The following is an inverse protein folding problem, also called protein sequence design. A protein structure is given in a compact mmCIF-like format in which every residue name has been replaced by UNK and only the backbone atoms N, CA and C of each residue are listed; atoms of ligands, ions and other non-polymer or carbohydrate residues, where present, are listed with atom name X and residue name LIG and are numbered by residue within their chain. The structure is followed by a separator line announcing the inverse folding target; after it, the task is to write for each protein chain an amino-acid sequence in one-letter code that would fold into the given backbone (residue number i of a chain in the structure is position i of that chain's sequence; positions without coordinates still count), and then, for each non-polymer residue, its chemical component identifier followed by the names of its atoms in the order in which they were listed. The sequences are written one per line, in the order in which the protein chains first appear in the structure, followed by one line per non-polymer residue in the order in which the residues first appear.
data_IF_958785388134
#
_entry.id   IF_958785388134
#
_cell.length_a   1.000
_cell.length_b   1.000
_cell.length_c   1.000
_cell.angle_alpha   90.00
_cell.angle_beta   90.00
_cell.angle_gamma   90.00
#
_symmetry.space_group_name_H-M   'P 1'
#
loop_
_entity.id
_entity.type
_entity.pdbx_description
1 polymer ?
#
# COMPACT_ATOMS: atom_id res chain seq x y z
N UNK A 1 0.44 36.82 -25.18
CA UNK A 1 -0.40 35.40 -24.80
C UNK A 1 -0.24 34.81 -23.76
N UNK A 2 -0.92 35.56 -22.59
CA UNK A 2 -0.76 35.32 -21.18
C UNK A 2 -0.03 33.78 -20.68
N UNK A 3 0.93 33.43 -20.17
CA UNK A 3 1.14 31.82 -19.43
C UNK A 3 0.48 31.92 -17.94
N UNK A 4 0.28 33.06 -17.68
CA UNK A 4 -0.98 33.11 -16.39
C UNK A 4 -2.58 33.10 -16.65
N UNK A 5 -2.89 33.27 -17.44
CA UNK A 5 -4.23 32.47 -18.39
C UNK A 5 -4.10 31.03 -18.40
N UNK A 6 -3.09 30.18 -18.86
CA UNK A 6 -2.76 28.68 -19.02
C UNK A 6 -2.69 27.93 -17.07
N UNK A 7 -1.88 28.86 -16.37
CA UNK A 7 -2.05 28.50 -15.13
C UNK A 7 -3.16 28.64 -14.36
N UNK A 8 -4.32 29.12 -14.81
CA UNK A 8 -5.57 30.00 -13.91
C UNK A 8 -6.02 28.47 -14.54
N UNK A 9 -6.60 28.51 -15.71
CA UNK A 9 -7.28 27.18 -16.06
C UNK A 9 -6.65 25.58 -15.67
N UNK A 10 -5.51 25.32 -15.35
CA UNK A 10 -4.67 24.29 -15.07
C UNK A 10 -5.13 23.76 -13.17
N UNK A 11 -4.99 25.15 -12.77
CA UNK A 11 -5.61 25.08 -10.91
C UNK A 11 -6.87 24.79 -10.78
N UNK A 12 -8.14 25.29 -11.90
CA UNK A 12 -9.14 25.23 -12.38
C UNK A 12 -9.66 23.78 -12.57
N UNK A 13 -9.13 23.02 -13.23
CA UNK A 13 -8.80 21.71 -13.44
C UNK A 13 -8.39 20.36 -12.22
N UNK A 14 -7.52 21.03 -11.71
CA UNK A 14 -6.84 20.24 -10.16
C UNK A 14 -7.70 19.80 -9.07
N UNK A 15 -8.28 21.20 -9.12
CA UNK A 15 -9.47 21.76 -7.60
C UNK A 15 -10.17 20.96 -7.99
N UNK A 16 -11.24 19.99 -9.00
CA UNK A 16 -11.91 19.49 -8.91
C UNK A 16 -12.02 18.08 -8.77
N UNK A 17 -10.61 17.52 -8.65
CA UNK A 17 -10.43 16.40 -8.39
C UNK A 17 -10.35 16.50 -6.64
N UNK A 18 -10.48 17.51 -5.67
CA UNK A 18 -10.06 17.18 -4.20
C UNK A 18 -11.22 17.64 -3.55
N UNK A 19 -12.65 17.40 -4.09
CA UNK A 19 -13.66 17.60 -3.54
C UNK A 19 -14.59 16.80 -4.33
N UNK A 20 -14.76 15.22 -3.88
CA UNK A 20 -15.78 14.09 -4.69
C UNK A 20 -17.42 14.10 -4.24
N UNK A 21 -17.36 15.17 -3.73
CA UNK A 21 -19.13 15.41 -2.87
C UNK A 21 -20.19 15.26 -4.21
N UNK A 22 -20.82 15.09 -4.34
CA UNK A 22 -21.88 15.64 -5.19
C UNK A 22 -22.83 16.81 -4.77
N UNK A 23 -22.36 17.54 -6.37
CA UNK A 23 -22.97 18.94 -6.37
C UNK A 23 -24.21 19.31 -6.41
N UNK A 24 -24.72 17.97 -7.34
CA UNK A 24 -26.34 18.08 -7.78
C UNK A 24 -27.44 16.62 -7.14
N UNK A 25 -28.31 16.61 -7.25
CA UNK A 25 -29.19 15.64 -7.35
C UNK A 25 -28.59 14.43 -8.05
N UNK A 26 -28.55 13.28 -8.40
CA UNK A 26 -28.17 11.79 -9.70
C UNK A 26 -26.63 12.05 -10.03
N UNK A 27 -25.98 13.13 -9.05
CA UNK A 27 -24.31 12.47 -9.62
C UNK A 27 -23.56 11.87 -8.63
N UNK A 28 -24.38 11.18 -7.50
CA UNK A 28 -24.05 10.25 -6.46
C UNK A 28 -23.44 8.98 -7.43
N UNK A 29 -24.39 8.04 -7.89
CA UNK A 29 -24.38 6.93 -8.42
C UNK A 29 -22.83 7.11 -9.43
N UNK A 30 -22.57 8.15 -10.24
CA UNK A 30 -21.80 8.62 -11.51
C UNK A 30 -20.52 8.51 -10.44
N UNK A 31 -20.30 9.48 -9.20
CA UNK A 31 -19.17 9.92 -8.40
C UNK A 31 -18.95 7.83 -7.71
N UNK A 32 -19.89 7.90 -6.92
CA UNK A 32 -19.44 5.97 -6.86
C UNK A 32 -18.76 5.07 -7.58
N UNK A 33 -19.29 5.07 -8.80
CA UNK A 33 -18.76 4.62 -9.89
C UNK A 33 -17.53 4.76 -10.18
N UNK A 34 -16.87 6.18 -10.19
CA UNK A 34 -15.90 7.00 -10.47
C UNK A 34 -14.70 6.67 -9.61
N UNK A 35 -15.40 7.15 -8.44
CA UNK A 35 -14.34 6.24 -6.67
C UNK A 35 -13.92 4.75 -6.98
N UNK A 36 -14.51 3.77 -7.39
CA UNK A 36 -14.80 2.74 -7.47
C UNK A 36 -13.57 2.29 -8.55
N UNK A 37 -13.63 3.19 -10.02
CA UNK A 37 -12.80 2.80 -10.96
C UNK A 37 -11.79 2.89 -10.93
N UNK A 38 -11.15 4.51 -10.18
CA UNK A 38 -9.84 4.98 -9.18
C UNK A 38 -9.41 4.03 -8.34
N UNK A 39 -10.65 3.61 -7.39
CA UNK A 39 -9.64 2.72 -6.31
C UNK A 39 -9.25 1.41 -6.67
N UNK A 40 -9.84 0.86 -7.58
CA UNK A 40 -9.10 -0.11 -8.82
C UNK A 40 -7.80 0.08 -9.40
N UNK A 41 -8.06 0.97 -9.96
CA UNK A 41 -6.61 1.41 -10.44
C UNK A 41 -5.66 2.07 -9.74
N UNK A 42 -5.61 2.85 -8.10
CA UNK A 42 -4.94 2.75 -7.36
C UNK A 42 -4.40 1.20 -6.81
N UNK A 43 -5.45 0.33 -6.49
CA UNK A 43 -4.60 -0.94 -6.06
C UNK A 43 -3.87 -1.63 -7.06
N UNK A 44 -4.40 -1.59 -8.20
CA UNK A 44 -3.39 -2.03 -9.40
C UNK A 44 -2.09 -1.40 -9.58
N UNK A 45 -1.82 -0.24 -9.35
CA UNK A 45 -0.72 0.46 -9.64
C UNK A 45 0.09 -0.27 -7.86
N UNK A 46 -0.21 -0.03 -6.81
CA UNK A 46 0.76 -0.17 -5.87
C UNK A 46 0.55 -1.65 -5.42
N UNK A 47 -0.17 -3.03 -6.07
CA UNK A 47 0.12 -4.22 -6.06
C UNK A 47 1.28 -4.54 -6.52
N UNK A 48 2.14 -4.83 -5.78
CA UNK A 48 3.46 -5.46 -5.77
C UNK A 48 3.79 -6.77 -5.03
N UNK A 49 2.99 -7.83 -5.16
CA UNK A 49 3.15 -8.99 -4.24
C UNK A 49 4.45 -9.58 -4.05
N UNK A 50 4.69 -10.27 -3.04
CA UNK A 50 6.46 -10.75 -2.76
C UNK A 50 6.38 -11.67 -3.46
N UNK A 51 7.70 -12.35 -3.73
CA UNK A 51 7.82 -13.69 -4.89
C UNK A 51 7.45 -14.76 -4.37
N UNK A 52 6.40 -15.32 -5.12
CA UNK A 52 5.82 -16.60 -4.86
C UNK A 52 4.25 -15.87 -4.31
N UNK A 53 3.83 -14.80 -4.31
CA UNK A 53 3.02 -15.07 -3.62
C UNK A 53 1.74 -14.16 -4.93
N UNK A 54 0.48 -14.31 -5.29
CA UNK A 54 -0.34 -13.82 -6.25
C UNK A 54 -1.30 -12.94 -5.31
N UNK A 55 -1.98 -11.68 -5.79
CA UNK A 55 -2.48 -11.16 -5.68
C UNK A 55 -4.18 -11.47 -6.01
N UNK A 56 -4.92 -11.16 -5.04
CA UNK A 56 -6.14 -12.18 -5.02
C UNK A 56 -7.74 -11.02 -5.55
N UNK A 57 -6.76 -9.61 -6.28
CA UNK A 57 -7.64 -8.51 -6.51
C UNK A 57 -7.39 -8.73 -8.12
N UNK A 58 -6.42 -9.33 -8.78
CA UNK A 58 -6.43 -9.52 -10.21
C UNK A 58 -5.94 -8.39 -11.15
N UNK A 59 -4.82 -7.43 -10.17
CA UNK A 59 -4.37 -6.24 -10.35
C UNK A 59 -3.66 -6.17 -11.55
N UNK A 60 -3.11 -7.33 -11.89
CA UNK A 60 -2.69 -7.61 -13.24
C UNK A 60 -3.32 -7.25 -14.63
N UNK A 61 -4.39 -8.45 -14.52
CA UNK A 61 -5.26 -7.50 -15.48
C UNK A 61 -6.20 -6.00 -15.15
N UNK A 62 -6.09 -5.22 -14.72
CA UNK A 62 -6.66 -3.84 -14.16
C UNK A 62 -5.29 -2.96 -15.11
N UNK A 63 -3.97 -3.63 -14.67
CA UNK A 63 -3.16 -2.83 -15.52
C UNK A 63 -3.43 -2.86 -17.00
N UNK A 64 -3.51 -4.21 -17.23
CA UNK A 64 -3.22 -4.32 -18.88
C UNK A 64 -4.73 -4.00 -18.97
N UNK A 65 -5.90 -3.90 -18.67
CA UNK A 65 -6.77 -2.87 -19.07
C UNK A 65 -6.61 -1.31 -19.34
N UNK A 66 -5.80 -0.83 -18.17
CA UNK A 66 -5.51 0.35 -18.13
C UNK A 66 -4.30 0.73 -19.78
N UNK A 67 -3.87 -0.01 -20.04
CA UNK A 67 -2.95 0.15 -21.35
C UNK A 67 -3.73 -0.35 -22.88
N UNK A 68 -4.43 -0.91 -22.47
CA UNK A 68 -5.24 -1.20 -23.65
C UNK A 68 -6.58 -0.18 -24.39
N UNK A 69 -6.87 0.40 -23.13
CA UNK A 69 -8.01 1.78 -22.98
C UNK A 69 -7.35 2.94 -23.17
N UNK A 70 -7.06 4.16 -23.79
CA UNK A 70 -6.81 5.29 -24.09
C UNK A 70 -7.66 6.03 -23.50
N UNK A 71 -8.93 6.13 -23.33
CA UNK A 71 -9.27 6.90 -22.41
C UNK A 71 -9.48 7.13 -20.36
N UNK A 72 -9.54 5.40 -19.93
CA UNK A 72 -8.84 5.10 -19.03
C UNK A 72 -7.52 5.62 -18.78
N UNK A 73 -6.54 5.77 -19.68
CA UNK A 73 -4.74 5.89 -19.65
C UNK A 73 -5.13 7.37 -19.28
N UNK A 74 -5.60 7.80 -20.29
CA UNK A 74 -6.10 9.57 -20.13
C UNK A 74 -6.51 10.06 -18.91
N UNK A 75 -7.48 9.42 -18.17
CA UNK A 75 -8.22 9.55 -16.99
C UNK A 75 -7.08 9.44 -16.12
N UNK A 76 -6.30 8.26 -15.96
CA UNK A 76 -5.36 7.64 -14.94
C UNK A 76 -3.82 8.99 -15.07
N UNK A 77 -3.49 9.56 -16.00
CA UNK A 77 -2.32 10.26 -16.27
C UNK A 77 -2.72 11.13 -15.42
N UNK A 78 -4.28 12.12 -15.28
CA UNK A 78 -4.78 13.55 -14.61
C UNK A 78 -4.92 13.12 -13.43
N UNK A 79 -5.48 11.94 -13.00
CA UNK A 79 -5.01 11.59 -11.46
C UNK A 79 -3.88 11.20 -10.79
N UNK A 80 -3.17 11.16 -11.53
CA UNK A 80 -1.42 11.05 -11.06
C UNK A 80 -1.03 11.91 -10.85
N UNK A 81 -1.12 13.77 -11.94
CA UNK A 81 -0.77 14.43 -11.95
C UNK A 81 -1.60 15.41 -10.90
N UNK A 82 -2.10 14.93 -10.71
CA UNK A 82 -3.33 15.89 -9.12
C UNK A 82 -2.81 15.00 -8.24
N UNK A 83 -2.09 13.98 -7.98
CA UNK A 83 -1.64 13.59 -6.75
C UNK A 83 -0.03 13.49 -6.41
N UNK A 84 0.38 14.06 -7.70
CA UNK A 84 2.05 14.62 -7.41
C UNK A 84 2.03 15.89 -7.36
N UNK A 85 0.98 16.92 -7.81
CA UNK A 85 0.79 18.70 -7.49
C UNK A 85 0.24 19.19 -6.57
N UNK A 86 -0.79 18.07 -6.33
CA UNK A 86 -1.78 18.65 -5.24
C UNK A 86 -1.42 18.83 -3.73
N UNK A 87 -1.28 20.07 -2.79
CA UNK A 87 -1.26 20.07 -1.33
C UNK A 87 -2.37 20.79 -0.82
N UNK A 88 -3.26 20.19 -1.29
CA UNK A 88 -4.62 20.38 -0.47
C UNK A 88 -5.02 19.55 0.42
N UNK A 89 -4.80 19.56 2.01
CA UNK A 89 -4.86 18.73 3.31
C UNK A 89 -6.13 18.18 3.35
N UNK A 90 -7.05 18.99 2.14
CA UNK A 90 -8.69 18.28 2.42
C UNK A 90 -8.82 17.71 0.99
N UNK A 91 -7.63 17.25 0.48
CA UNK A 91 -7.93 16.84 -0.82
C UNK A 91 -8.91 14.96 -0.18
N UNK A 92 -10.09 14.93 -1.07
CA UNK A 92 -10.23 13.75 -0.75
C UNK A 92 -9.49 12.34 -1.51
N UNK A 93 -8.99 12.85 -3.13
CA UNK A 93 -8.74 11.94 -4.04
C UNK A 93 -7.93 11.56 -3.12
N UNK A 94 -6.45 12.22 -2.95
CA UNK A 94 -5.19 12.39 -2.31
C UNK A 94 -5.40 11.57 -0.79
N UNK A 95 -6.16 11.94 0.27
CA UNK A 95 -6.30 10.84 1.07
C UNK A 95 -6.70 9.35 0.79
N UNK A 96 -7.81 9.31 0.13
CA UNK A 96 -8.04 8.10 -0.30
C UNK A 96 -6.91 6.81 -1.30
N UNK A 97 -6.10 7.69 -2.08
CA UNK A 97 -4.80 7.30 -2.46
C UNK A 97 -3.75 6.62 -1.43
N UNK A 98 -3.53 7.86 -0.48
CA UNK A 98 -2.55 7.81 0.58
C UNK A 98 -2.79 6.31 1.40
N UNK A 99 -4.31 6.49 1.45
CA UNK A 99 -4.77 5.40 2.81
C UNK A 99 -4.57 3.69 2.28
N UNK A 100 -4.89 3.75 0.31
CA UNK A 100 -4.87 2.49 -0.25
C UNK A 100 -3.72 2.18 -0.36
N UNK A 101 -2.81 2.77 -0.42
CA UNK A 101 -1.12 2.52 -0.23
C UNK A 101 -0.96 2.34 0.81
N UNK A 102 -0.68 3.05 2.09
CA UNK A 102 -1.04 2.20 3.61
C UNK A 102 -0.99 1.05 3.56
N UNK A 103 -2.04 0.89 3.46
CA UNK A 103 -2.81 -0.60 3.62
C UNK A 103 -2.47 -1.92 2.43
N UNK A 104 -1.90 -1.41 1.24
CA UNK A 104 -1.11 -2.28 0.84
C UNK A 104 0.40 -2.65 1.26
N UNK A 105 1.15 -1.47 1.57
CA UNK A 105 2.20 -1.40 2.42
C UNK A 105 2.28 -2.13 4.15
N UNK A 106 1.10 -1.91 4.73
CA UNK A 106 0.97 -2.69 5.84
C UNK A 106 0.84 -4.59 5.40
N UNK A 107 -0.10 -4.57 4.30
CA UNK A 107 -0.15 -6.19 4.10
C UNK A 107 1.32 -7.33 3.28
N UNK A 108 1.93 -6.22 2.81
CA UNK A 108 3.70 -7.08 2.28
C UNK A 108 3.93 -6.95 3.59
N UNK A 109 4.13 -6.10 4.14
CA UNK A 109 4.73 -5.98 5.50
C UNK A 109 4.41 -7.17 6.64
N UNK A 110 3.05 -7.34 7.11
CA UNK A 110 2.79 -8.39 7.34
C UNK A 110 2.90 -9.64 7.27
N UNK A 111 3.35 -9.57 5.37
CA UNK A 111 3.70 -10.98 4.43
C UNK A 111 5.61 -11.35 5.23
N UNK A 112 6.16 -10.42 4.97
CA UNK A 112 7.50 -10.17 4.93
C UNK A 112 7.67 -10.32 6.73
N UNK A 113 7.14 -9.85 7.46
CA UNK A 113 7.32 -10.53 9.31
C UNK A 113 6.92 -12.07 9.58
N UNK A 114 5.90 -12.41 8.27
CA UNK A 114 6.04 -14.10 8.27
C UNK A 114 7.16 -14.73 7.88
N UNK A 115 7.64 -14.03 6.84
CA UNK A 115 8.56 -15.13 5.98
C UNK A 115 10.14 -14.62 7.01
N UNK A 116 10.35 -14.05 7.29
CA UNK A 116 11.74 -13.97 8.62
C UNK A 116 11.39 -14.59 9.72
N UNK A 117 10.27 -14.20 10.69
CA UNK A 117 10.03 -15.84 11.30
C UNK A 117 9.55 -16.93 11.28
N UNK A 118 9.19 -17.30 10.18
CA UNK A 118 9.40 -18.74 9.50
C UNK A 118 10.98 -19.38 9.44
N UNK A 119 11.34 -18.50 8.99
CA UNK A 119 13.11 -18.30 8.48
C UNK A 119 14.11 -18.53 9.82
N UNK A 120 13.82 -17.70 10.99
CA UNK A 120 14.26 -17.98 11.94
C UNK A 120 13.78 -18.83 13.11
N UNK A 121 12.45 -19.61 12.97
CA UNK A 121 12.29 -20.73 13.44
C UNK A 121 12.88 -22.03 12.69
N UNK A 122 13.11 -21.89 11.13
CA UNK A 122 13.89 -22.99 10.78
C UNK A 122 15.12 -23.12 11.46
N UNK A 123 15.50 -21.93 11.35
CA UNK A 123 17.82 -21.69 11.81
C UNK A 123 17.49 -22.31 13.33
N UNK A 124 16.30 -21.71 13.96
CA UNK A 124 16.43 -22.30 15.69
C UNK A 124 16.33 -23.66 15.85
N UNK A 125 15.53 -24.62 14.42
CA UNK A 125 15.16 -26.05 14.68
C UNK A 125 16.59 -26.54 14.33
N UNK A 126 16.84 -26.43 13.22
CA UNK A 126 17.85 -26.73 12.34
C UNK A 126 19.08 -27.13 13.06
N UNK A 127 19.46 -25.74 14.00
CA UNK A 127 20.83 -25.37 14.64
C UNK A 127 20.83 -26.39 16.00
N UNK A 128 19.43 -26.49 16.78
CA UNK A 128 19.28 -27.62 18.05
C UNK A 128 19.53 -28.84 17.21
N UNK A 129 18.77 -29.17 16.03
CA UNK A 129 19.24 -30.86 15.73
C UNK A 129 20.46 -30.76 15.46
N UNK A 130 21.47 -29.95 14.92
CA UNK A 130 22.73 -29.68 14.59
C UNK A 130 23.46 -30.61 16.14
N UNK A 131 23.15 -29.41 17.00
CA UNK A 131 23.64 -29.57 18.48
C UNK A 131 23.42 -31.08 18.88
N UNK A 132 22.39 -31.72 18.68
CA UNK A 132 22.43 -33.42 18.81
C UNK A 132 23.28 -34.19 18.02
N UNK A 133 23.75 -34.09 17.02
CA UNK A 133 23.86 -34.94 16.71
C UNK A 133 25.94 -34.56 16.03
N UNK A 134 26.30 -33.84 16.27
CA UNK A 134 27.85 -33.31 16.41
C UNK A 134 28.94 -33.66 16.67
N UNK A 135 29.99 -34.05 16.83
CA UNK A 135 31.56 -34.38 17.08
C UNK A 135 32.01 -32.98 17.86
N UNK A 136 32.58 -33.11 18.85
CA UNK A 136 32.61 -31.80 19.73
C UNK A 136 33.88 -30.61 19.11
N UNK A 137 34.43 -31.34 18.18
CA UNK A 137 35.70 -30.20 17.60
C UNK A 137 35.73 -29.33 16.86
N UNK A 138 34.80 -29.70 15.99
CA UNK A 138 34.51 -28.44 14.52
C UNK A 138 33.47 -27.53 14.99
N UNK A 139 33.12 -27.09 15.99
CA UNK A 139 31.92 -26.50 17.09
C UNK A 139 31.90 -25.35 17.18
N UNK A 140 33.31 -24.57 17.26
CA UNK A 140 33.64 -23.11 18.01
C UNK A 140 33.04 -21.82 16.74
N UNK A 141 33.72 -21.90 15.78
CA UNK A 141 33.57 -21.14 14.66
C UNK A 141 32.20 -21.20 13.56
N UNK A 142 31.57 -22.61 13.51
CA UNK A 142 30.28 -22.45 12.78
C UNK A 142 29.23 -22.08 14.21
N UNK A 143 29.60 -21.93 15.53
CA UNK A 143 28.31 -21.40 16.53
C UNK A 143 28.57 -19.72 16.32
N UNK A 144 29.65 -19.06 15.98
CA UNK A 144 29.68 -17.91 15.99
C UNK A 144 28.96 -17.52 14.69
N UNK A 145 29.10 -17.77 13.66
CA UNK A 145 28.31 -17.11 12.25
C UNK A 145 26.85 -18.16 12.68
N UNK A 146 26.14 -19.07 13.31
CA UNK A 146 25.00 -19.08 12.99
C UNK A 146 24.14 -18.24 14.57
N UNK A 147 25.13 -18.14 14.97
CA UNK A 147 24.50 -16.78 16.32
C UNK A 147 24.05 -15.24 16.00
N UNK A 148 25.28 -14.94 14.65
CA UNK A 148 25.61 -13.67 14.12
C UNK A 148 23.87 -13.86 13.46
N UNK A 149 23.89 -14.68 12.90
CA UNK A 149 22.39 -14.94 11.35
C UNK A 149 21.33 -14.95 12.43
N UNK A 150 21.34 -15.54 13.51
CA UNK A 150 19.97 -15.53 14.15
C UNK A 150 19.71 -14.03 15.26
N UNK A 151 21.17 -13.36 15.49
CA UNK A 151 20.55 -12.15 16.06
C UNK A 151 20.26 -11.39 14.73
N UNK A 152 21.11 -11.67 13.31
CA UNK A 152 20.53 -10.56 12.25
C UNK A 152 19.19 -10.61 12.35
N UNK A 153 18.33 -11.94 12.30
CA UNK A 153 17.20 -11.99 11.50
C UNK A 153 16.01 -11.49 12.75
N UNK A 154 16.62 -11.83 13.84
CA UNK A 154 16.03 -10.84 15.06
C UNK A 154 16.32 -9.18 15.08
N UNK A 155 16.72 -8.81 14.61
CA UNK A 155 16.79 -7.34 14.31
C UNK A 155 16.30 -7.26 13.23
N UNK A 156 16.19 -7.32 12.01
CA UNK A 156 15.48 -7.50 10.68
C UNK A 156 14.06 -7.35 11.62
N UNK A 157 13.77 -8.61 12.31
CA UNK A 157 12.01 -8.98 12.23
C UNK A 157 11.83 -7.68 13.67
N UNK A 158 12.38 -7.30 14.23
CA UNK A 158 12.41 -6.02 15.07
C UNK A 158 12.06 -4.66 14.37
N UNK A 159 13.16 -4.62 13.22
CA UNK A 159 12.66 -3.59 12.34
C UNK A 159 11.65 -3.88 11.74
N UNK A 160 11.33 -4.46 11.12
CA UNK A 160 9.94 -4.97 10.31
C UNK A 160 8.96 -4.42 11.36
N UNK A 161 8.97 -4.84 12.23
CA UNK A 161 7.28 -4.73 12.82
C UNK A 161 7.76 -3.24 13.63
N UNK A 162 8.23 -2.41 13.87
CA UNK A 162 8.47 -1.17 14.07
C UNK A 162 7.69 -0.22 12.77
N UNK A 163 8.07 -1.14 11.58
CA UNK A 163 7.57 -0.06 10.01
C UNK A 163 6.67 -0.42 10.49
N UNK A 164 5.77 -2.00 10.19
CA UNK A 164 4.46 -1.66 10.72
C UNK A 164 3.76 -1.03 11.80
N UNK A 165 4.41 -1.16 12.72
CA UNK A 165 3.53 0.39 13.56
C UNK A 165 3.58 1.75 12.96
N UNK A 166 4.74 1.89 12.49
CA UNK A 166 4.47 3.37 11.64
C UNK A 166 3.39 3.37 10.69
N UNK A 167 3.20 2.19 10.44
CA UNK A 167 2.60 2.42 8.61
C UNK A 167 1.02 1.95 9.51
N UNK A 168 0.19 1.78 10.72
CA UNK A 168 -0.83 1.57 11.33
C UNK A 168 -0.89 2.71 11.94
N UNK A 169 0.22 3.92 12.66
CA UNK A 169 -0.12 5.06 13.14
C UNK A 169 -0.47 6.03 11.68
N UNK A 170 0.08 5.47 10.65
CA UNK A 170 -0.16 7.10 9.73
C UNK A 170 -1.50 6.26 9.44
N UNK A 171 -2.23 4.86 9.11
CA UNK A 171 -3.01 4.37 8.75
C UNK A 171 -4.65 5.38 9.80
N UNK A 172 -4.42 5.19 10.89
CA UNK A 172 -5.33 5.87 11.62
C UNK A 172 -5.78 7.41 11.46
N UNK A 173 -4.43 8.20 11.18
CA UNK A 173 -4.15 9.46 11.05
C UNK A 173 -4.95 9.82 9.48
N UNK A 174 -4.55 9.12 9.03
CA UNK A 174 -5.76 9.01 7.41
C UNK A 174 -7.09 8.83 7.34
N UNK A 175 -7.47 7.81 8.60
CA UNK A 175 -8.80 7.32 8.88
C UNK A 175 -9.48 8.83 9.60
N UNK A 176 -8.73 9.24 10.35
CA UNK A 176 -9.19 10.77 11.29
C UNK A 176 -8.53 11.64 10.06
N UNK A 177 -8.09 11.56 9.10
CA UNK A 177 -8.75 13.33 7.95
C UNK A 177 -9.93 12.89 6.94
N UNK A 178 -10.37 11.39 7.12
CA UNK A 178 -11.40 10.93 5.97
C UNK A 178 -12.77 11.29 6.86
N UNK A 179 -12.50 11.34 8.08
CA UNK A 179 -13.98 11.13 9.31
C UNK A 179 -13.81 13.33 9.27
N UNK A 180 -13.04 13.33 9.26
CA UNK A 180 -13.24 15.11 9.00
C UNK A 180 -13.66 15.76 8.11
N UNK A 181 -13.38 15.17 6.84
CA UNK A 181 -14.02 15.41 5.45
C UNK A 181 -15.21 15.28 5.15
N UNK A 182 -15.99 13.89 6.13
CA UNK A 182 -17.13 13.49 6.52
C UNK A 182 -17.54 12.46 5.12
N UNK A 183 -16.27 11.86 4.78
CA UNK A 183 -16.64 10.37 4.10
C UNK A 183 -16.61 9.55 4.54
N UNK A 184 -17.46 8.37 3.68
CA UNK A 184 -18.01 7.29 3.97
C UNK A 184 -16.38 6.42 3.00
N UNK A 185 -15.92 6.17 4.18
CA UNK A 185 -14.30 5.19 3.97
C UNK A 185 -14.55 4.40 4.42
N UNK A 186 -15.50 3.51 5.12
CA UNK A 186 -15.63 2.66 5.19
C UNK A 186 -15.62 0.99 4.31
N UNK A 187 -15.83 1.75 3.03
CA UNK A 187 -15.60 0.57 1.81
C UNK A 187 -14.24 0.41 1.41
N UNK A 188 -13.11 1.56 1.76
CA UNK A 188 -12.42 1.58 1.59
C UNK A 188 -11.48 0.49 3.25
N UNK A 189 -12.05 0.19 3.91
CA UNK A 189 -11.65 -0.36 5.33
C UNK A 189 -12.58 -2.07 5.10
N UNK A 190 -13.02 -2.36 3.95
CA UNK A 190 -13.85 -3.70 3.97
C UNK A 190 -13.63 -5.06 2.83
N UNK A 191 -13.03 -4.74 2.69
CA UNK A 191 -11.65 -5.46 1.55
C UNK A 191 -11.07 -6.81 2.72
N UNK A 192 -11.92 -6.95 4.17
CA UNK A 192 -10.92 -7.96 4.56
C UNK A 192 -12.09 -9.10 5.41
N UNK A 193 -12.89 -9.44 5.63
CA UNK A 193 -13.92 -9.88 5.63
C UNK A 193 -14.84 -10.79 4.35
N UNK A 194 -14.43 -12.09 3.78
CA UNK A 194 -14.34 -12.33 2.67
C UNK A 194 -13.84 -13.74 2.25
N UNK A 195 -14.15 -14.92 3.06
CA UNK A 195 -13.79 -16.21 2.62
C UNK A 195 -12.49 -16.67 2.37
#
# INVERSE_FOLDING_TARGET
MDATKTSILREHAVCNLCLLKPQEPGQLEALTTWIKNVSEQLDAQWCAPPLGYRCSRSCSKIRDQMSDNPQLASTWHTIMAHLEECQSPQCELRTRAELREVLHLIECKQLEICEVRNELKEKKDNWSMAMHYSDETRRSDDLGLHKADLESLEAELQNLKTELTSLMAKKTSLCATMDTIQLDWRDEDCNRQGN
#
